data_IF_585366247718
#
_entry.id   IF_585366247718
#
_cell.length_a   1.000
_cell.length_b   1.000
_cell.length_c   1.000
_cell.angle_alpha   90.00
_cell.angle_beta   90.00
_cell.angle_gamma   90.00
#
_symmetry.space_group_name_H-M   'P 1'
#
loop_
_entity.id
_entity.type
_entity.pdbx_description
1 polymer ?
#
# COMPACT_ATOMS: atom_id res chain seq x y z
N UNK A 1 -15.97 1.72 -25.31
CA UNK A 1 -17.20 1.27 -24.70
C UNK A 1 -16.91 2.49 -23.49
N UNK A 2 -17.46 3.45 -23.39
CA UNK A 2 -17.87 4.37 -22.47
C UNK A 2 -19.03 4.22 -21.71
N UNK A 3 -18.52 3.43 -20.09
CA UNK A 3 -19.32 3.10 -19.39
C UNK A 3 -18.98 4.44 -18.23
N UNK A 4 -18.50 5.36 -18.33
CA UNK A 4 -18.54 6.48 -17.34
C UNK A 4 -19.41 7.28 -16.95
N UNK A 5 -19.82 7.27 -15.78
CA UNK A 5 -21.06 7.63 -14.67
C UNK A 5 -22.11 6.59 -14.47
N UNK A 6 -22.11 5.72 -15.12
CA UNK A 6 -23.56 4.56 -15.73
C UNK A 6 -23.56 3.99 -14.10
N UNK A 7 -24.61 3.14 -14.39
CA UNK A 7 -24.53 2.33 -12.65
C UNK A 7 -23.45 0.77 -13.24
N UNK A 8 -23.16 0.54 -14.76
CA UNK A 8 -22.41 -0.37 -14.85
C UNK A 8 -21.12 -0.12 -14.56
N UNK A 9 -20.64 1.20 -14.18
CA UNK A 9 -19.46 1.50 -13.28
C UNK A 9 -19.37 1.27 -12.02
N UNK A 10 -20.56 1.42 -11.55
CA UNK A 10 -20.35 1.05 -10.12
C UNK A 10 -20.25 -0.07 -9.76
N UNK A 11 -20.92 -0.80 -10.47
CA UNK A 11 -21.25 -2.41 -10.13
C UNK A 11 -19.65 -2.78 -10.54
N UNK A 12 -19.35 -2.39 -11.16
CA UNK A 12 -17.71 -2.91 -11.77
C UNK A 12 -16.88 -2.81 -11.18
N UNK A 13 -16.67 -1.51 -10.01
CA UNK A 13 -15.54 -1.18 -9.04
C UNK A 13 -16.45 -1.57 -7.79
N UNK A 14 -17.73 -1.91 -7.56
CA UNK A 14 -18.40 -2.96 -6.27
C UNK A 14 -17.77 -4.16 -6.39
N UNK A 15 -17.88 -4.70 -7.51
CA UNK A 15 -16.87 -6.15 -7.83
C UNK A 15 -15.31 -6.08 -7.81
N UNK A 16 -15.02 -5.48 -8.29
CA UNK A 16 -13.21 -5.37 -8.30
C UNK A 16 -12.89 -4.91 -6.42
N UNK A 17 -13.85 -4.41 -5.88
CA UNK A 17 -13.31 -4.11 -4.39
C UNK A 17 -14.06 -5.83 -3.87
N UNK A 18 -14.79 -6.18 -4.62
CA UNK A 18 -15.54 -7.70 -3.98
C UNK A 18 -14.47 -8.96 -4.02
N UNK A 19 -14.21 -9.01 -5.07
CA UNK A 19 -12.81 -9.71 -5.49
C UNK A 19 -11.41 -9.03 -4.89
N UNK A 20 -11.38 -8.65 -4.40
CA UNK A 20 -9.79 -7.64 -3.89
C UNK A 20 -9.67 -8.20 -1.90
N UNK A 21 -11.18 -8.13 -1.75
CA UNK A 21 -11.23 -8.53 -0.58
C UNK A 21 -11.09 -10.12 -0.19
N UNK A 22 -11.79 -10.56 -1.51
CA UNK A 22 -11.72 -12.21 -1.29
C UNK A 22 -10.44 -12.76 -1.25
N UNK A 23 -9.46 -12.29 -2.43
CA UNK A 23 -8.25 -12.66 -2.44
C UNK A 23 -7.70 -12.52 -0.99
N UNK A 24 -7.43 -11.17 -1.10
CA UNK A 24 -6.80 -11.40 0.71
C UNK A 24 -7.40 -11.64 1.84
N UNK A 25 -8.57 -12.42 1.96
CA UNK A 25 -8.82 -12.87 2.91
C UNK A 25 -8.80 -14.73 3.10
N UNK A 26 -8.57 -15.17 1.74
CA UNK A 26 -8.45 -16.53 1.45
C UNK A 26 -6.75 -16.74 1.76
N UNK A 27 -6.25 -16.00 1.40
CA UNK A 27 -4.82 -15.75 2.28
C UNK A 27 -4.75 -15.99 3.40
N UNK A 28 -5.38 -15.05 4.35
CA UNK A 28 -5.34 -15.23 5.58
C UNK A 28 -5.44 -16.65 6.01
N UNK A 29 -6.65 -17.01 5.77
CA UNK A 29 -7.40 -17.94 5.78
C UNK A 29 -6.35 -19.52 5.48
N UNK A 30 -5.45 -18.91 4.48
CA UNK A 30 -4.43 -20.09 3.98
C UNK A 30 -3.56 -20.55 5.25
N UNK A 31 -3.42 -19.20 5.76
CA UNK A 31 -1.86 -19.05 6.61
C UNK A 31 -2.78 -20.04 7.93
N UNK A 32 -4.27 -19.45 8.53
CA UNK A 32 -4.81 -20.20 9.14
C UNK A 32 -4.58 -21.84 9.52
N UNK A 33 -5.08 -21.91 8.15
CA UNK A 33 -5.19 -23.46 7.24
C UNK A 33 -3.84 -24.24 7.97
N UNK A 34 -2.83 -23.78 7.10
CA UNK A 34 -1.59 -24.18 7.47
C UNK A 34 -1.26 -24.30 9.26
N UNK A 35 -1.52 -23.62 10.19
CA UNK A 35 -1.15 -23.28 11.32
C UNK A 35 -1.62 -24.69 12.00
N UNK A 36 -2.92 -25.18 11.51
CA UNK A 36 -3.91 -25.81 12.09
C UNK A 36 -3.38 -27.42 11.32
N UNK A 37 -2.27 -27.31 10.55
CA UNK A 37 -1.44 -28.83 9.85
C UNK A 37 -2.93 -28.61 8.45
N UNK A 38 -3.60 -28.52 8.43
CA UNK A 38 -4.67 -28.63 7.31
C UNK A 38 -4.33 -28.41 6.00
N UNK A 39 -2.97 -28.71 5.52
CA UNK A 39 -2.50 -28.18 4.14
C UNK A 39 -3.60 -28.62 3.15
N UNK A 40 -4.34 -29.37 2.75
CA UNK A 40 -4.78 -29.61 1.55
C UNK A 40 -5.75 -28.40 1.73
N UNK A 41 -6.40 -27.95 2.84
CA UNK A 41 -7.09 -26.59 2.93
C UNK A 41 -6.38 -25.47 3.00
N UNK A 42 -5.62 -25.05 3.31
CA UNK A 42 -4.34 -23.74 2.83
C UNK A 42 -4.38 -24.44 1.50
N UNK A 43 -4.09 -25.04 0.49
CA UNK A 43 -3.96 -25.02 -0.87
C UNK A 43 -4.97 -24.78 -1.43
N UNK A 44 -6.33 -25.17 -1.53
CA UNK A 44 -7.12 -24.18 -1.89
C UNK A 44 -7.38 -23.26 -1.71
N UNK A 45 -7.69 -23.07 -0.54
CA UNK A 45 -7.42 -21.17 -0.29
C UNK A 45 -6.65 -20.23 -1.18
N UNK A 46 -5.16 -20.80 -0.98
CA UNK A 46 -4.32 -19.88 -2.15
C UNK A 46 -4.88 -20.53 -3.42
N UNK A 47 -5.08 -21.14 -4.12
CA UNK A 47 -5.59 -21.36 -5.46
C UNK A 47 -7.00 -20.93 -5.44
N UNK A 48 -7.89 -20.46 -4.83
CA UNK A 48 -9.13 -19.59 -4.93
C UNK A 48 -8.87 -18.30 -4.82
N UNK A 49 -7.70 -17.62 -4.13
CA UNK A 49 -6.98 -15.97 -3.97
C UNK A 49 -6.65 -15.79 -5.50
N UNK A 50 -5.71 -16.77 -6.17
CA UNK A 50 -5.27 -16.99 -7.34
C UNK A 50 -6.31 -16.48 -8.38
N UNK A 51 -7.51 -17.39 -8.48
CA UNK A 51 -8.16 -16.59 -9.57
C UNK A 51 -9.13 -15.86 -9.04
N UNK A 52 -9.45 -15.46 -7.77
CA UNK A 52 -10.02 -14.22 -7.43
C UNK A 52 -8.77 -12.90 -7.63
N UNK A 53 -7.40 -13.26 -8.02
CA UNK A 53 -6.90 -11.99 -8.46
C UNK A 53 -6.69 -12.56 -10.26
N UNK A 54 -7.21 -13.29 -10.56
CA UNK A 54 -7.42 -12.84 -12.24
C UNK A 54 -8.97 -12.27 -12.28
N UNK A 55 -9.90 -12.73 -11.84
CA UNK A 55 -10.91 -11.95 -11.90
C UNK A 55 -11.42 -10.29 -11.26
N UNK A 56 -10.18 -9.72 -9.99
CA UNK A 56 -9.78 -8.64 -9.83
C UNK A 56 -9.17 -7.91 -11.35
N UNK A 57 -8.33 -8.84 -11.84
CA UNK A 57 -7.79 -7.95 -13.20
C UNK A 57 -8.65 -7.70 -14.40
N UNK A 58 -9.63 -8.19 -14.27
CA UNK A 58 -10.47 -8.55 -15.76
C UNK A 58 -11.55 -7.39 -15.18
N UNK A 59 -11.81 -7.32 -14.16
CA UNK A 59 -12.73 -6.40 -13.84
C UNK A 59 -11.89 -4.76 -13.73
N UNK A 60 -10.99 -4.69 -13.43
CA UNK A 60 -10.35 -3.29 -13.26
C UNK A 60 -9.46 -2.83 -14.88
N UNK A 61 -9.36 -4.52 -15.57
CA UNK A 61 -9.21 -3.73 -17.06
C UNK A 61 -10.51 -3.25 -17.67
N UNK A 62 -11.46 -3.43 -17.25
CA UNK A 62 -12.84 -2.91 -18.35
C UNK A 62 -13.59 -1.08 -17.02
N UNK A 63 -12.63 -0.86 -16.18
CA UNK A 63 -12.67 0.30 -15.47
C UNK A 63 -11.65 1.40 -16.26
N UNK A 64 -10.31 1.14 -15.87
CA UNK A 64 -9.42 2.01 -16.13
C UNK A 64 -8.28 1.23 -16.59
N UNK A 65 -8.12 0.29 -16.81
CA UNK A 65 -6.79 -0.70 -17.13
C UNK A 65 -5.44 -0.35 -16.63
N UNK A 66 -4.75 -1.80 -16.93
CA UNK A 66 -3.15 -1.35 -16.69
C UNK A 66 -2.58 -0.39 -17.95
N UNK A 67 -2.09 0.43 -17.60
CA UNK A 67 -1.46 1.36 -18.69
C UNK A 67 0.26 1.03 -19.18
N UNK A 68 0.60 1.96 -19.19
CA UNK A 68 2.30 1.80 -19.04
C UNK A 68 2.87 2.29 -17.60
N UNK A 69 4.08 2.05 -17.10
CA UNK A 69 4.71 1.81 -15.68
C UNK A 69 4.36 3.90 -15.30
N UNK A 70 4.82 4.78 -16.28
CA UNK A 70 4.62 5.68 -16.14
C UNK A 70 3.29 6.12 -15.58
N UNK A 71 2.42 5.96 -15.76
CA UNK A 71 1.24 6.09 -16.14
C UNK A 71 0.56 5.93 -14.69
N UNK A 72 1.02 4.19 -14.57
CA UNK A 72 0.48 3.44 -13.04
C UNK A 72 0.91 4.27 -12.17
N UNK A 73 2.47 4.59 -12.03
CA UNK A 73 3.07 5.55 -10.97
C UNK A 73 2.29 6.80 -10.63
N UNK A 74 1.96 7.54 -11.61
CA UNK A 74 1.39 8.70 -11.38
C UNK A 74 -0.05 8.44 -10.69
N UNK A 75 -1.08 6.76 -11.04
CA UNK A 75 -2.25 6.69 -10.34
C UNK A 75 -1.96 6.16 -9.05
N UNK A 76 -1.11 5.23 -8.64
CA UNK A 76 -0.46 5.30 -7.58
C UNK A 76 -0.19 6.09 -6.41
N UNK A 77 0.78 7.25 -7.39
CA UNK A 77 1.15 8.40 -6.28
C UNK A 77 -0.23 9.32 -6.26
N UNK A 78 -0.82 9.82 -6.59
CA UNK A 78 -2.47 9.79 -6.81
C UNK A 78 -3.91 9.28 -6.15
N UNK A 79 -3.38 8.11 -5.48
CA UNK A 79 -3.46 7.29 -4.44
C UNK A 79 -3.00 7.57 -3.14
N UNK A 80 -1.96 6.84 -3.11
CA UNK A 80 -1.26 7.25 -2.06
C UNK A 80 -1.41 8.77 -1.21
N UNK A 81 -1.26 9.82 -2.03
CA UNK A 81 -1.71 10.91 -1.46
C UNK A 81 -3.00 11.52 -1.07
N UNK A 82 -3.98 11.19 -1.67
CA UNK A 82 -5.64 11.03 -1.03
C UNK A 82 -5.75 10.43 0.12
N UNK A 83 -5.16 9.01 0.62
CA UNK A 83 -5.15 8.22 1.42
C UNK A 83 -4.22 9.15 2.87
N UNK A 84 -3.24 9.26 2.52
CA UNK A 84 -2.49 10.12 3.90
C UNK A 84 -2.78 11.37 4.41
N UNK A 85 -3.39 12.12 3.02
CA UNK A 85 -3.60 13.75 3.70
C UNK A 85 -4.96 13.54 4.00
N UNK A 86 -5.89 12.91 3.51
CA UNK A 86 -7.55 12.78 3.70
C UNK A 86 -7.93 11.83 4.47
N UNK A 87 -8.08 10.65 3.50
CA UNK A 87 -8.33 9.48 3.99
C UNK A 87 -8.47 8.96 5.36
N UNK A 88 -7.08 8.73 5.50
CA UNK A 88 -6.66 7.77 6.57
C UNK A 88 -6.61 9.01 7.90
N UNK A 89 -6.78 10.33 7.66
CA UNK A 89 -6.80 11.25 9.11
C UNK A 89 -8.20 11.62 8.87
N UNK A 90 -9.30 11.67 8.42
CA UNK A 90 -10.58 11.95 8.55
C UNK A 90 -10.90 10.75 9.52
N UNK A 91 -10.72 9.41 9.12
CA UNK A 91 -10.89 8.11 9.61
C UNK A 91 -10.43 7.93 11.53
N UNK A 92 -9.02 8.41 11.44
CA UNK A 92 -8.75 8.43 12.65
C UNK A 92 -9.59 9.45 13.61
N UNK A 93 -10.00 10.76 12.79
CA UNK A 93 -10.51 11.63 13.68
C UNK A 93 -11.59 11.02 13.98
N UNK A 94 -12.51 10.33 12.93
CA UNK A 94 -14.09 9.81 13.25
C UNK A 94 -13.95 8.74 14.47
N UNK A 95 -12.72 7.76 14.23
CA UNK A 95 -13.02 6.60 15.08
C UNK A 95 -12.29 7.35 16.87
N UNK A 96 -11.73 8.46 17.09
CA UNK A 96 -11.70 9.22 18.29
C UNK A 96 -12.79 10.00 18.85
N UNK A 97 -13.48 10.27 18.17
CA UNK A 97 -14.90 10.74 18.33
C UNK A 97 -15.55 9.71 18.38
N UNK A 98 -15.81 8.07 18.31
CA UNK A 98 -16.27 7.58 18.60
C UNK A 98 -15.86 6.66 19.76
N UNK A 99 -14.66 6.53 20.32
CA UNK A 99 -14.23 6.62 21.41
C UNK A 99 -13.13 5.53 21.20
N UNK A 100 -12.41 5.11 19.88
CA UNK A 100 -12.15 3.64 19.22
C UNK A 100 -10.82 4.63 19.19
N UNK A 101 -9.82 4.84 19.99
CA UNK A 101 -8.42 5.00 20.28
C UNK A 101 -7.39 4.16 19.41
N UNK A 102 -7.44 2.49 20.02
CA UNK A 102 -6.55 1.58 19.22
C UNK A 102 -6.85 1.74 17.68
N UNK A 103 -8.04 1.76 17.45
CA UNK A 103 -8.06 1.99 15.64
C UNK A 103 -7.86 3.11 14.76
N UNK A 104 -8.15 4.45 15.84
CA UNK A 104 -7.69 5.66 15.56
C UNK A 104 -5.68 5.69 14.96
N UNK A 105 -5.12 5.21 16.14
CA UNK A 105 -4.21 4.96 16.28
C UNK A 105 -3.02 3.85 14.90
N UNK A 106 -4.34 2.88 14.76
CA UNK A 106 -3.93 1.98 13.31
C UNK A 106 -4.12 3.00 12.34
N UNK A 107 -5.18 3.79 11.68
CA UNK A 107 -4.98 4.68 11.30
C UNK A 107 -3.98 5.69 10.84
N UNK A 108 -3.17 6.78 11.78
CA UNK A 108 -2.47 7.03 12.10
C UNK A 108 -1.27 6.58 11.58
N UNK A 109 -1.01 5.39 12.10
CA UNK A 109 0.14 4.32 11.85
C UNK A 109 0.05 4.40 9.86
N UNK A 110 -1.31 3.83 9.59
CA UNK A 110 -1.12 3.50 8.06
C UNK A 110 -1.03 4.36 7.68
N UNK A 111 -1.77 5.93 7.86
CA UNK A 111 -1.21 7.25 7.00
C UNK A 111 0.38 7.39 7.16
N UNK A 112 1.33 7.30 8.03
CA UNK A 112 2.54 7.47 7.64
C UNK A 112 3.31 6.68 6.74
N UNK A 113 2.63 5.49 6.59
CA UNK A 113 2.89 4.49 5.45
C UNK A 113 2.78 4.82 4.37
N UNK A 114 1.55 5.19 4.01
CA UNK A 114 1.23 5.50 2.88
C UNK A 114 1.89 6.72 2.06
N UNK A 115 2.83 7.32 3.36
CA UNK A 115 3.17 8.96 2.70
C UNK A 115 4.64 8.34 2.27
N UNK A 116 5.33 7.19 2.67
CA UNK A 116 6.17 6.77 2.48
C UNK A 116 6.21 5.74 1.12
N UNK A 117 5.17 4.93 0.92
CA UNK A 117 4.41 4.55 -0.47
C UNK A 117 4.44 6.06 -1.77
N UNK A 118 3.92 6.89 -1.41
CA UNK A 118 3.58 8.18 -2.15
C UNK A 118 5.52 8.22 -2.78
N UNK A 119 6.39 8.32 -2.00
CA UNK A 119 7.45 9.25 -2.23
C UNK A 119 8.29 8.20 -3.13
N UNK A 120 7.77 7.00 -2.89
CA UNK A 120 9.02 5.98 -3.11
C UNK A 120 8.21 5.44 -4.47
N UNK A 121 7.03 5.74 -5.05
CA UNK A 121 6.48 5.89 -6.36
C UNK A 121 7.12 7.28 -7.12
N UNK A 122 7.25 8.52 -6.41
CA UNK A 122 7.60 9.12 -6.75
C UNK A 122 9.10 9.40 -7.81
N UNK A 123 10.09 8.67 -6.34
CA UNK A 123 11.25 8.29 -6.51
C UNK A 123 11.57 7.49 -8.19
N UNK A 124 10.05 6.21 -7.93
CA UNK A 124 10.77 5.57 -9.09
C UNK A 124 10.39 6.27 -10.05
N UNK A 125 9.13 7.21 -10.22
CA UNK A 125 9.01 7.76 -11.84
C UNK A 125 9.48 9.02 -12.06
N UNK A 126 10.51 9.55 -11.34
CA UNK A 126 11.76 10.02 -11.14
C UNK A 126 12.98 9.91 -12.08
N UNK A 127 13.04 8.15 -11.43
CA UNK A 127 14.60 7.16 -12.09
C UNK A 127 13.86 7.13 -13.33
N UNK A 128 12.44 6.89 -13.79
CA UNK A 128 11.69 6.02 -15.14
C UNK A 128 12.35 7.87 -16.04
N UNK A 129 12.27 8.66 -16.01
CA UNK A 129 12.34 9.84 -16.42
C UNK A 129 13.47 10.51 -17.18
N UNK A 130 14.23 10.29 -16.29
CA UNK A 130 15.76 10.32 -16.15
C UNK A 130 16.70 9.25 -16.82
N UNK A 131 16.05 7.82 -17.28
CA UNK A 131 16.90 6.79 -17.57
C UNK A 131 16.34 7.52 -19.75
N UNK A 132 15.14 8.47 -19.50
CA UNK A 132 14.98 8.56 -20.88
C UNK A 132 15.69 10.33 -21.24
N UNK A 133 16.44 10.86 -20.49
CA UNK A 133 17.26 12.19 -20.83
C UNK A 133 18.33 12.36 -19.91
N UNK A 134 19.53 12.75 -20.70
CA UNK A 134 20.61 13.19 -20.07
C UNK A 134 20.67 13.37 -18.76
N UNK A 135 21.51 13.98 -17.63
CA UNK A 135 21.51 14.35 -16.12
C UNK A 135 21.16 15.83 -15.78
N UNK A 136 19.88 15.70 -15.05
CA UNK A 136 19.07 17.27 -14.63
C UNK A 136 20.15 17.42 -13.20
N UNK A 137 20.61 18.67 -13.50
CA UNK A 137 21.36 19.19 -12.25
C UNK A 137 20.43 19.73 -11.13
N UNK A 138 20.83 19.53 -9.77
CA UNK A 138 20.12 19.10 -8.46
C UNK A 138 20.06 21.24 -8.12
N UNK A 139 18.88 21.04 -7.82
CA UNK A 139 18.22 22.67 -7.75
C UNK A 139 18.15 22.81 -5.81
N UNK A 140 18.36 23.90 -5.23
CA UNK A 140 18.45 24.20 -3.84
C UNK A 140 17.76 23.97 -2.81
N UNK A 141 17.60 23.70 -1.68
CA UNK A 141 16.95 22.95 -0.77
C UNK A 141 16.74 24.66 0.44
N UNK A 142 15.04 23.95 1.03
CA UNK A 142 14.97 24.63 2.35
C UNK A 142 14.69 23.24 2.88
N UNK A 143 14.59 23.47 4.49
CA UNK A 143 13.89 22.59 5.33
C UNK A 143 14.62 20.92 4.79
N UNK A 144 15.28 20.52 5.94
CA UNK A 144 15.93 19.67 5.45
C UNK A 144 15.91 17.98 5.93
N UNK A 145 14.71 17.49 4.86
CA UNK A 145 14.50 16.24 5.23
C UNK A 145 15.93 15.46 4.91
N UNK A 146 16.00 14.19 5.60
CA UNK A 146 17.43 13.37 5.17
C UNK A 146 17.08 11.88 5.44
N UNK A 147 18.08 11.44 3.82
CA UNK A 147 17.69 10.06 3.81
C UNK A 147 18.50 9.57 4.89
N UNK A 148 17.53 8.98 5.44
CA UNK A 148 17.93 7.57 6.44
C UNK A 148 18.29 6.27 6.22
N UNK A 149 19.02 5.41 6.63
CA UNK A 149 19.02 3.87 6.85
C UNK A 149 18.14 3.43 7.76
N UNK A 150 17.42 2.13 7.70
CA UNK A 150 15.94 1.44 8.60
C UNK A 150 16.22 0.41 7.92
N UNK A 151 15.30 0.17 8.96
CA UNK A 151 14.46 -1.33 8.69
C UNK A 151 12.80 -1.26 8.70
N UNK A 152 12.52 -2.17 7.66
CA UNK A 152 11.33 -2.33 6.71
C UNK A 152 10.76 -3.28 7.01
N UNK A 153 9.44 -3.54 7.76
CA UNK A 153 8.85 -4.62 7.54
C UNK A 153 8.43 -5.08 6.49
N UNK A 154 8.72 -6.07 5.85
CA UNK A 154 8.44 -6.87 4.25
C UNK A 154 7.00 -7.04 4.59
N UNK A 155 6.19 -7.50 5.92
CA UNK A 155 5.02 -7.32 5.76
C UNK A 155 3.76 -6.47 5.46
N UNK A 156 4.23 -5.36 6.43
CA UNK A 156 2.67 -4.01 6.31
C UNK A 156 4.23 -3.00 5.73
N UNK A 157 5.02 -2.71 5.70
CA UNK A 157 5.93 -1.85 5.01
C UNK A 157 6.55 -0.70 6.11
N UNK A 158 5.69 -1.12 7.54
CA UNK A 158 6.59 0.15 8.48
C UNK A 158 7.83 0.15 8.99
N UNK A 159 8.33 1.15 8.47
CA UNK A 159 10.41 1.50 8.71
C UNK A 159 10.14 1.84 10.33
N UNK A 160 11.63 1.57 10.72
CA UNK A 160 12.00 1.63 12.39
C UNK A 160 13.54 1.93 11.94
N UNK A 161 13.99 2.82 12.55
CA UNK A 161 15.28 3.51 13.01
C UNK A 161 16.03 2.20 13.19
N UNK A 162 15.98 1.14 13.98
CA UNK A 162 16.76 0.13 14.77
C UNK A 162 15.95 -1.06 14.52
N UNK A 163 16.43 -2.31 13.98
CA UNK A 163 15.66 -3.38 14.15
C UNK A 163 15.01 -3.91 15.00
N UNK A 164 13.67 -4.30 15.16
CA UNK A 164 12.72 -4.82 16.16
C UNK A 164 12.80 -5.97 16.09
N UNK A 165 12.14 -6.78 17.04
CA UNK A 165 12.06 -8.54 17.10
C UNK A 165 10.71 -8.66 16.16
N UNK A 166 9.81 -7.57 16.36
CA UNK A 166 8.45 -7.75 16.60
C UNK A 166 8.04 -6.19 15.89
N UNK A 167 7.31 -6.34 15.42
CA UNK A 167 6.51 -5.32 14.12
C UNK A 167 5.42 -4.30 15.21
N UNK A 168 5.58 -3.10 15.41
CA UNK A 168 4.89 -2.58 16.28
C UNK A 168 3.60 -2.34 15.44
N UNK A 169 3.23 -2.76 14.59
CA UNK A 169 2.57 -1.94 13.58
C UNK A 169 1.69 -3.55 13.29
N UNK A 170 1.91 -4.25 12.89
CA UNK A 170 1.35 -5.58 12.49
C UNK A 170 1.32 -6.78 13.07
N UNK A 171 2.08 -6.35 14.42
CA UNK A 171 2.63 -7.81 15.19
C UNK A 171 3.54 -8.73 14.69
N UNK A 172 3.72 -8.30 13.33
CA UNK A 172 5.12 -9.43 12.47
C UNK A 172 6.17 -9.71 13.08
N UNK A 173 6.88 -11.02 13.49
CA UNK A 173 8.41 -11.63 14.27
C UNK A 173 9.05 -11.43 12.89
N UNK A 174 10.17 -11.09 13.44
CA UNK A 174 11.43 -10.95 12.68
C UNK A 174 12.05 -10.79 11.25
N UNK A 175 10.78 -10.49 10.77
CA UNK A 175 11.48 -10.56 9.09
C UNK A 175 11.19 -8.52 8.90
N UNK A 176 12.48 -8.80 8.45
CA UNK A 176 12.57 -6.80 8.40
C UNK A 176 13.67 -6.98 7.14
N UNK A 177 13.81 -5.98 5.80
CA UNK A 177 14.61 -5.83 4.95
C UNK A 177 15.54 -4.32 5.61
N UNK A 178 16.41 -4.31 5.13
CA UNK A 178 17.72 -2.99 5.20
C UNK A 178 16.43 -2.19 4.05
N UNK A 179 16.36 -0.62 4.73
CA UNK A 179 15.44 0.31 3.66
C UNK A 179 16.42 1.81 3.73
N UNK A 180 15.63 2.89 2.93
CA UNK A 180 16.03 3.92 2.97
C UNK A 180 14.95 4.69 3.14
N UNK A 181 14.86 5.65 4.01
CA UNK A 181 13.34 6.52 4.60
C UNK A 181 13.69 8.31 4.73
N UNK A 182 12.96 9.03 4.60
CA UNK A 182 13.09 10.10 4.84
C UNK A 182 12.58 10.67 6.31
N UNK A 183 13.29 11.10 7.41
CA UNK A 183 13.25 11.73 8.71
C UNK A 183 13.72 13.27 8.35
N UNK A 184 12.89 13.93 9.05
CA UNK A 184 13.10 15.75 9.29
C UNK A 184 13.69 15.37 10.60
N UNK A 185 15.00 15.79 10.34
CA UNK A 185 16.01 16.60 11.38
C UNK A 185 15.58 18.17 11.51
N UNK A 186 15.34 18.29 13.17
CA UNK A 186 15.86 19.55 14.05
C UNK A 186 16.81 19.71 14.39
N UNK A 187 18.17 20.76 14.19
CA UNK A 187 19.01 21.40 14.15
C UNK A 187 18.78 21.30 15.99
#
# INVERSE_FOLDING_TARGET
>A
MNIKGSQTEKNLLAAFSGESMARNKYLFFAEQARKEGNTEVADLFERMAQNEGIHGKMLFQRLNGVKDSATNLQSAIAGEYGEWTSMYPDFAKKAREEGFEEIAMLFDNIAKIEKDHEFRFMTALSKLYAKDKTPIEEAPKKERTVTATGYRCVFCGAIFEERPDVCSVCEAIGSFEKTTYQKTISE
#
